data_IF_267735093587
#
_entry.id   IF_267735093587
#
_cell.length_a   1.000
_cell.length_b   1.000
_cell.length_c   1.000
_cell.angle_alpha   90.00
_cell.angle_beta   90.00
_cell.angle_gamma   90.00
#
_symmetry.space_group_name_H-M   'P 1'
#
loop_
_entity.id
_entity.type
_entity.pdbx_description
1 polymer ?
#
# COMPACT_ATOMS: atom_id res chain seq x y z
N UNK A 1 2.34 6.95 0.98
CA UNK A 1 0.73 6.33 0.09
C UNK A 1 0.16 5.71 1.82
N UNK A 2 -0.82 6.26 1.90
CA UNK A 2 -1.54 5.64 3.35
C UNK A 2 -2.50 4.90 3.01
N UNK A 3 -3.63 4.03 3.80
CA UNK A 3 -4.62 3.66 3.86
C UNK A 3 -4.92 1.79 4.08
N UNK A 4 -5.89 1.40 4.06
CA UNK A 4 -6.51 0.24 4.51
C UNK A 4 -5.53 -0.81 3.97
N UNK A 5 -5.21 -2.10 4.65
CA UNK A 5 -4.81 -3.30 4.09
C UNK A 5 -5.34 -3.92 3.16
N UNK A 6 -4.24 -4.39 2.17
CA UNK A 6 -5.17 -4.81 0.56
C UNK A 6 -5.31 -3.54 -0.13
N UNK A 7 -4.98 -2.71 -0.13
CA UNK A 7 -5.61 -1.55 -0.47
C UNK A 7 -4.56 -1.23 -2.13
N UNK A 8 -3.85 -2.25 -2.09
CA UNK A 8 -2.32 -2.47 -3.42
C UNK A 8 -1.62 -1.05 -3.31
N UNK A 9 -1.40 -0.85 -1.77
CA UNK A 9 -0.78 0.12 -1.69
C UNK A 9 0.76 -0.31 -2.09
N UNK A 10 1.32 -1.57 -1.58
CA UNK A 10 2.59 -2.02 -2.11
C UNK A 10 2.55 -2.32 -3.37
N UNK A 11 1.72 -2.79 -4.62
CA UNK A 11 1.54 -2.84 -5.72
C UNK A 11 1.81 -1.36 -6.57
N UNK A 12 1.15 -0.66 -6.09
CA UNK A 12 1.07 0.86 -6.35
C UNK A 12 2.63 1.26 -6.57
N UNK A 13 3.20 1.39 -5.19
CA UNK A 13 4.53 1.70 -4.68
C UNK A 13 5.60 1.17 -5.79
N UNK A 14 5.24 -0.43 -5.98
CA UNK A 14 6.43 -1.49 -6.99
C UNK A 14 6.32 -0.72 -8.04
N UNK A 15 5.26 -0.17 -8.99
CA UNK A 15 4.68 0.20 -10.35
C UNK A 15 5.36 1.34 -10.27
N UNK A 16 5.00 2.37 -9.25
CA UNK A 16 5.97 4.22 -9.02
C UNK A 16 7.59 3.66 -8.97
N UNK A 17 7.84 2.64 -8.40
CA UNK A 17 9.38 2.38 -8.57
C UNK A 17 9.92 1.54 -9.99
N UNK A 18 9.13 0.94 -10.65
CA UNK A 18 9.71 0.33 -11.93
C UNK A 18 9.69 1.56 -13.28
N UNK A 19 8.52 2.77 -13.18
CA UNK A 19 8.15 3.69 -14.18
C UNK A 19 9.35 4.72 -13.45
N UNK A 20 9.48 5.19 -12.24
CA UNK A 20 10.32 6.17 -12.13
C UNK A 20 11.79 5.30 -12.62
N UNK A 21 12.30 4.01 -12.58
CA UNK A 21 13.38 3.64 -12.76
C UNK A 21 13.73 3.51 -13.95
N UNK A 22 12.56 2.86 -15.35
CA UNK A 22 12.41 3.26 -16.73
C UNK A 22 13.05 4.39 -16.75
N UNK A 23 12.43 5.23 -16.78
CA UNK A 23 12.76 6.51 -16.99
C UNK A 23 13.98 7.78 -16.44
N UNK A 24 14.65 6.78 -15.68
CA UNK A 24 15.84 7.58 -15.25
C UNK A 24 15.51 8.94 -14.55
N UNK A 25 14.68 9.09 -13.59
CA UNK A 25 14.12 10.25 -13.26
C UNK A 25 15.04 10.12 -11.94
N UNK A 26 15.92 9.64 -11.56
CA UNK A 26 16.69 9.88 -10.18
C UNK A 26 18.20 9.20 -10.88
N UNK A 27 19.18 9.91 -10.34
CA UNK A 27 20.47 9.64 -11.54
C UNK A 27 20.91 8.24 -11.03
N UNK A 28 20.61 8.24 -9.49
CA UNK A 28 21.38 6.71 -8.90
C UNK A 28 20.38 6.00 -8.56
N UNK A 29 19.24 5.82 -9.71
CA UNK A 29 18.39 5.08 -9.42
C UNK A 29 16.90 4.53 -8.44
N UNK A 30 16.34 3.69 -8.38
CA UNK A 30 15.57 3.03 -7.29
C UNK A 30 15.84 2.32 -6.22
N UNK A 31 15.94 2.23 -4.99
CA UNK A 31 16.34 1.82 -4.07
C UNK A 31 14.79 1.23 -3.26
N UNK A 32 14.53 -0.26 -3.20
CA UNK A 32 13.40 -0.44 -2.86
C UNK A 32 13.95 -1.55 -1.56
N UNK A 33 13.41 -1.44 -0.38
CA UNK A 33 13.42 -2.18 0.33
C UNK A 33 12.07 -2.44 1.30
N UNK A 34 11.87 -3.72 1.51
CA UNK A 34 10.67 -4.51 1.58
C UNK A 34 10.91 -5.89 2.29
N UNK A 35 9.86 -6.16 3.41
CA UNK A 35 10.16 -7.62 4.05
C UNK A 35 9.46 -8.88 3.01
N UNK A 36 8.98 -8.42 1.93
CA UNK A 36 8.31 -9.39 0.98
C UNK A 36 6.78 -10.24 1.21
N UNK A 37 6.63 -11.26 1.14
CA UNK A 37 5.25 -11.58 1.65
C UNK A 37 5.08 -11.45 3.28
N UNK A 38 5.84 -11.10 4.34
CA UNK A 38 5.62 -10.96 5.54
C UNK A 38 4.60 -9.56 6.25
N UNK A 39 3.52 -10.36 6.95
CA UNK A 39 2.97 -8.99 7.23
C UNK A 39 3.22 -8.11 8.04
N UNK A 40 4.14 -8.53 8.84
CA UNK A 40 5.29 -7.80 10.28
C UNK A 40 5.60 -6.32 9.13
N UNK A 41 5.74 -5.27 9.84
CA UNK A 41 5.88 -3.81 9.68
C UNK A 41 7.55 -3.70 9.51
N UNK A 42 8.02 -3.03 8.74
CA UNK A 42 9.67 -3.10 8.89
C UNK A 42 10.09 -2.21 10.16
N UNK A 43 11.40 -2.88 11.01
CA UNK A 43 12.29 -2.12 11.87
C UNK A 43 13.25 -1.36 11.00
N UNK A 44 13.65 -0.69 12.09
CA UNK A 44 14.70 0.01 11.36
C UNK A 44 15.70 -0.53 11.50
N UNK A 45 16.01 -1.30 11.10
CA UNK A 45 16.88 -2.43 11.83
C UNK A 45 16.83 -3.36 9.77
N UNK A 46 15.64 -3.48 9.70
CA UNK A 46 15.33 -4.26 8.52
C UNK A 46 15.36 -3.10 7.59
N UNK A 47 15.25 -2.34 7.41
CA UNK A 47 15.61 -0.99 6.30
C UNK A 47 16.67 -0.87 6.70
N UNK A 48 17.80 -0.45 7.59
CA UNK A 48 18.82 -0.42 7.05
C UNK A 48 19.92 -1.75 6.48
N UNK A 49 19.63 -2.84 6.98
CA UNK A 49 19.90 -4.23 6.36
C UNK A 49 19.42 -4.01 4.73
N UNK A 50 18.01 -3.75 4.51
CA UNK A 50 17.74 -3.50 3.28
C UNK A 50 18.64 -2.69 2.23
N UNK A 51 18.65 -1.32 3.03
CA UNK A 51 19.08 -0.44 1.93
C UNK A 51 20.66 -1.06 2.11
N UNK A 52 21.26 -1.15 2.72
CA UNK A 52 22.90 -1.80 2.83
C UNK A 52 22.91 -2.97 1.18
N UNK A 53 22.01 -4.00 1.58
CA UNK A 53 21.76 -5.01 0.87
C UNK A 53 21.69 -4.51 -1.09
N UNK A 54 20.44 -3.77 -0.82
CA UNK A 54 20.49 -2.60 -2.33
C UNK A 54 21.85 -2.18 -2.91
N UNK A 55 22.67 -1.28 -2.00
CA UNK A 55 23.90 -0.68 -2.37
C UNK A 55 25.06 -1.79 -2.11
N UNK A 56 24.78 -2.81 -2.32
CA UNK A 56 25.99 -3.86 -1.96
C UNK A 56 27.37 -3.00 -1.12
N UNK A 57 26.87 -3.02 -0.04
CA UNK A 57 27.70 -2.51 1.27
C UNK A 57 27.79 -4.08 2.20
N UNK A 58 29.24 -3.90 2.85
CA UNK A 58 29.55 -4.77 3.72
C UNK A 58 28.18 -4.85 4.80
N UNK A 59 27.78 -6.80 4.47
CA UNK A 59 27.15 -7.45 5.62
C UNK A 59 26.82 -6.42 7.22
N UNK A 60 28.15 -6.46 7.84
CA UNK A 60 27.85 -5.42 9.18
C UNK A 60 27.33 -4.35 8.59
N UNK A 61 27.33 -3.33 7.89
CA UNK A 61 27.23 -1.69 7.17
C UNK A 61 26.42 -1.15 8.46
N UNK A 62 26.62 -0.33 9.23
CA UNK A 62 26.20 0.06 10.25
C UNK A 62 25.13 1.02 9.49
N UNK A 63 24.03 2.34 10.20
CA UNK A 63 23.88 3.04 10.28
C UNK A 63 24.69 4.27 9.37
N UNK A 64 25.69 4.78 9.88
CA UNK A 64 26.42 5.22 9.60
C UNK A 64 27.14 5.10 7.50
N UNK A 65 27.41 4.24 7.95
CA UNK A 65 27.55 3.42 6.89
C UNK A 65 26.35 3.64 5.14
N UNK A 66 25.73 3.94 6.02
CA UNK A 66 24.42 3.58 4.52
C UNK A 66 24.10 5.14 4.57
N UNK A 67 24.06 6.19 5.42
CA UNK A 67 24.10 7.34 5.55
C UNK A 67 25.22 7.71 4.45
N UNK A 68 26.18 7.88 4.43
CA UNK A 68 27.71 7.94 3.94
C UNK A 68 27.46 7.68 2.54
N UNK A 69 27.08 6.25 1.99
CA UNK A 69 26.43 5.97 0.97
C UNK A 69 25.19 6.43 -0.04
N UNK A 70 24.25 7.16 0.95
CA UNK A 70 23.58 8.05 0.41
C UNK A 70 23.69 9.51 -0.22
N UNK A 71 24.72 9.72 1.15
CA UNK A 71 24.65 11.68 1.16
C UNK A 71 25.33 11.95 -0.66
N UNK A 72 25.86 11.05 -1.23
CA UNK A 72 26.58 11.06 -2.51
C UNK A 72 25.79 10.63 -3.86
N UNK A 73 24.39 10.04 -3.31
CA UNK A 73 23.13 9.68 -4.14
C UNK A 73 21.96 10.65 -4.31
N UNK A 74 21.42 10.83 -5.66
CA UNK A 74 20.03 11.50 -6.16
C UNK A 74 19.22 10.11 -6.54
N UNK A 75 19.03 9.32 -5.31
CA UNK A 75 17.91 8.41 -5.34
C UNK A 75 16.57 8.49 -4.82
N UNK A 76 15.57 7.60 -5.13
CA UNK A 76 14.38 7.35 -4.63
C UNK A 76 14.65 6.08 -3.43
N UNK A 77 14.25 6.35 -2.64
CA UNK A 77 13.95 5.20 -1.75
C UNK A 77 12.91 4.97 -1.44
N UNK A 78 12.58 3.30 -1.23
CA UNK A 78 10.94 3.29 -1.70
C UNK A 78 11.06 2.23 -0.26
N UNK A 79 10.31 2.27 0.84
CA UNK A 79 9.65 1.14 1.90
C UNK A 79 8.54 0.90 2.18
N UNK A 80 8.53 -0.41 1.75
CA UNK A 80 7.67 -1.07 2.13
C UNK A 80 6.59 -1.76 3.24
N UNK A 81 5.89 -0.85 4.16
CA UNK A 81 5.27 -1.44 5.25
C UNK A 81 6.19 -0.86 6.06
N UNK A 82 6.79 0.15 6.32
CA UNK A 82 7.82 0.11 7.64
C UNK A 82 6.39 0.69 9.24
N UNK A 83 7.52 -0.13 9.97
CA UNK A 83 6.47 0.24 11.70
C UNK A 83 6.76 2.02 11.95
N UNK A 84 5.71 2.98 11.22
CA UNK A 84 5.79 4.53 11.23
C UNK A 84 5.96 5.13 12.51
N UNK A 85 5.40 3.69 13.67
CA UNK A 85 4.64 4.40 15.22
C UNK A 85 5.86 4.17 15.98
N UNK A 86 7.25 3.15 15.65
CA UNK A 86 7.92 2.81 16.71
C UNK A 86 8.88 4.44 16.01
N UNK A 87 9.54 4.69 16.88
CA UNK A 87 10.50 5.87 17.19
C UNK A 87 11.82 5.83 16.50
N UNK A 88 12.52 4.66 16.78
CA UNK A 88 13.40 4.13 15.78
C UNK A 88 13.18 4.53 14.35
N UNK A 89 12.40 3.90 13.95
CA UNK A 89 11.98 3.85 12.57
C UNK A 89 11.91 5.71 11.68
N UNK A 90 10.56 6.33 13.21
CA UNK A 90 10.65 7.52 12.82
C UNK A 90 12.32 8.53 12.98
N UNK A 91 12.63 8.12 13.97
CA UNK A 91 14.78 8.75 13.69
C UNK A 91 15.25 8.73 12.97
N UNK A 92 14.98 7.34 12.14
CA UNK A 92 15.84 6.57 11.35
C UNK A 92 15.75 7.79 9.87
N UNK A 93 14.12 7.70 9.67
CA UNK A 93 13.82 8.46 8.14
C UNK A 93 14.27 10.02 8.66
N UNK A 94 14.35 10.42 9.28
CA UNK A 94 14.56 12.42 9.83
C UNK A 94 16.20 12.24 9.66
N UNK A 95 17.02 11.14 10.43
CA UNK A 95 18.42 11.19 10.34
C UNK A 95 18.61 10.90 8.47
N UNK A 96 18.29 10.54 7.88
CA UNK A 96 18.41 9.57 6.17
C UNK A 96 17.85 11.37 5.69
N UNK A 97 16.90 11.86 6.04
CA UNK A 97 16.37 13.13 5.15
C UNK A 97 17.20 14.33 5.71
N UNK A 98 17.89 14.51 6.83
CA UNK A 98 18.81 15.03 7.55
C UNK A 98 20.38 14.90 6.97
N UNK A 99 20.40 14.08 6.26
CA UNK A 99 21.66 13.84 6.43
C UNK A 99 21.99 13.35 4.96
N UNK A 100 21.30 12.94 4.02
CA UNK A 100 21.13 12.96 2.65
C UNK A 100 20.86 13.89 1.48
N UNK A 101 21.08 14.70 1.73
CA UNK A 101 20.25 15.80 0.66
C UNK A 101 19.38 15.61 -0.35
N UNK A 102 19.78 14.61 -1.21
CA UNK A 102 19.35 14.35 -2.47
C UNK A 102 18.90 13.87 -2.57
N UNK A 103 18.37 12.25 -1.54
CA UNK A 103 17.18 11.02 -1.57
C UNK A 103 15.44 12.15 -1.47
N UNK A 104 15.56 10.72 -1.93
CA UNK A 104 13.50 11.48 -2.02
C UNK A 104 13.11 9.82 -0.85
N UNK A 105 12.45 10.05 -0.27
CA UNK A 105 11.61 8.42 0.63
C UNK A 105 10.35 8.44 -0.07
N UNK A 106 9.47 7.05 -0.30
CA UNK A 106 8.32 6.95 -0.44
C UNK A 106 8.40 5.43 0.24
N UNK A 107 6.97 5.59 1.08
CA UNK A 107 6.85 4.67 1.78
C UNK A 107 5.44 4.78 1.60
N UNK A 108 4.80 2.78 2.09
CA UNK A 108 3.11 2.75 2.05
C UNK A 108 3.37 2.35 3.69
N UNK A 109 1.69 2.72 3.93
CA UNK A 109 1.88 2.33 5.46
C UNK A 109 0.45 2.36 5.60
N UNK A 110 -0.37 1.99 6.67
CA UNK A 110 -1.65 2.08 6.70
C UNK A 110 -2.21 3.79 7.30
N UNK A 111 -1.12 4.42 7.83
CA UNK A 111 -1.39 5.61 8.96
C UNK A 111 -0.64 6.59 8.12
N UNK A 112 -0.47 7.94 7.97
CA UNK A 112 0.88 9.07 8.11
C UNK A 112 1.76 8.82 9.00
N UNK A 113 2.90 9.47 8.85
CA UNK A 113 3.54 9.81 9.77
C UNK A 113 3.05 10.92 10.65
N UNK A 114 2.54 12.13 10.10
CA UNK A 114 2.23 12.81 10.68
C UNK A 114 0.88 12.53 11.97
N UNK A 115 0.14 11.90 11.78
CA UNK A 115 -0.74 11.50 12.87
C UNK A 115 -0.12 11.27 14.11
N UNK A 116 1.38 10.82 14.19
CA UNK A 116 2.03 10.76 15.83
C UNK A 116 2.51 12.35 15.62
N UNK A 117 2.65 13.27 14.65
CA UNK A 117 3.37 14.13 15.29
C UNK A 117 4.28 14.02 13.86
N UNK A 118 4.47 15.66 13.31
CA UNK A 118 5.12 15.59 11.94
C UNK A 118 7.03 15.47 12.15
N UNK A 119 7.53 14.86 11.84
CA UNK A 119 8.99 15.16 11.61
C UNK A 119 9.62 16.37 11.27
N UNK A 120 10.26 16.75 12.67
CA UNK A 120 11.08 17.90 12.40
C UNK A 120 11.88 18.15 10.76
N UNK A 121 11.76 19.48 10.57
CA UNK A 121 12.50 19.75 9.19
C UNK A 121 12.43 19.01 8.06
N UNK A 122 11.11 18.09 8.11
CA UNK A 122 10.71 17.02 6.91
C UNK A 122 9.31 17.61 6.53
N UNK A 123 8.98 17.95 4.89
CA UNK A 123 8.08 17.74 4.11
C UNK A 123 7.27 16.72 3.50
N UNK A 124 6.46 16.36 4.55
CA UNK A 124 4.97 14.59 4.30
C UNK A 124 4.42 15.41 3.32
N UNK A 125 4.16 14.20 2.34
CA UNK A 125 3.07 14.43 1.01
C UNK A 125 2.45 12.86 1.70
N UNK A 126 1.18 13.33 1.41
CA UNK A 126 0.34 12.09 2.48
C UNK A 126 -0.50 11.77 0.91
N UNK A 127 -0.53 10.54 0.06
CA UNK A 127 -0.81 10.27 -1.05
C UNK A 127 -2.25 8.74 -0.24
N UNK A 128 -3.40 9.22 -0.03
CA UNK A 128 -4.27 8.09 0.54
C UNK A 128 -5.02 7.35 -0.87
N UNK A 129 -4.71 6.05 -0.73
CA UNK A 129 -4.89 4.91 -1.91
C UNK A 129 -6.84 4.80 -1.83
N UNK A 130 -7.16 4.79 -2.63
CA UNK A 130 -8.58 5.24 -2.95
C UNK A 130 -8.78 3.55 -3.24
N UNK A 131 -10.09 2.77 -2.59
CA UNK A 131 -10.54 1.74 -3.51
C UNK A 131 -10.98 1.76 -4.70
N UNK A 132 -10.74 0.35 -5.27
CA UNK A 132 -11.08 0.70 -6.90
C UNK A 132 -12.47 0.65 -7.24
N UNK A 133 -12.50 1.76 -8.59
CA UNK A 133 -13.92 0.97 -9.01
C UNK A 133 -14.60 0.16 -8.85
N UNK A 134 -16.06 0.04 -9.19
CA UNK A 134 -16.59 -0.97 -9.46
C UNK A 134 -16.14 -2.13 -10.63
N UNK A 135 -15.57 -1.30 -11.60
CA UNK A 135 -15.37 -1.83 -13.12
C UNK A 135 -13.92 -2.44 -13.01
N UNK A 136 -13.15 -1.79 -12.58
CA UNK A 136 -11.87 -1.78 -12.20
C UNK A 136 -11.39 -3.20 -11.36
N UNK A 137 -12.47 -3.47 -10.50
CA UNK A 137 -12.70 -4.40 -9.74
C UNK A 137 -13.05 -5.66 -10.01
N UNK A 138 -13.98 -5.62 -11.12
CA UNK A 138 -14.14 -6.62 -11.75
C UNK A 138 -13.07 -7.09 -13.26
N UNK A 139 -12.50 -6.12 -13.40
CA UNK A 139 -11.45 -6.12 -14.36
C UNK A 139 -10.22 -6.65 -13.57
N UNK A 140 -10.28 -6.51 -12.52
CA UNK A 140 -8.75 -7.20 -11.76
C UNK A 140 -9.42 -8.71 -11.53
N UNK A 141 -10.11 -9.00 -10.85
CA UNK A 141 -10.88 -10.55 -11.15
C UNK A 141 -10.73 -11.14 -11.93
N UNK A 142 -11.16 -11.04 -13.37
CA UNK A 142 -10.64 -11.40 -14.45
C UNK A 142 -9.46 -11.11 -15.08
N UNK A 143 -8.51 -10.15 -14.71
CA UNK A 143 -7.17 -10.59 -15.11
C UNK A 143 -6.65 -11.61 -14.31
N UNK A 144 -6.68 -11.86 -12.76
CA UNK A 144 -6.16 -12.17 -12.01
C UNK A 144 -6.57 -13.84 -12.18
N UNK A 145 -7.82 -14.31 -12.84
CA UNK A 145 -8.37 -15.00 -12.87
C UNK A 145 -7.38 -16.00 -13.32
N UNK A 146 -6.92 -17.68 -12.53
CA UNK A 146 -6.22 -18.52 -13.07
C UNK A 146 -6.45 -19.12 -14.38
N UNK A 147 -7.69 -19.23 -14.57
CA UNK A 147 -8.36 -19.46 -16.07
C UNK A 147 -9.03 -18.92 -16.68
N UNK A 148 -9.63 -18.54 -17.90
CA UNK A 148 -10.81 -18.04 -18.68
C UNK A 148 -11.87 -17.98 -17.54
N UNK A 149 -12.70 -16.88 -17.65
CA UNK A 149 -13.85 -17.04 -16.89
C UNK A 149 -14.87 -16.82 -18.18
N UNK A 150 -15.65 -17.67 -18.42
CA UNK A 150 -16.37 -17.44 -19.39
C UNK A 150 -18.43 -16.59 -19.00
N UNK A 151 -18.56 -15.83 -19.93
CA UNK A 151 -20.03 -15.32 -19.44
C UNK A 151 -21.11 -16.26 -19.04
N UNK A 152 -20.91 -17.65 -19.69
CA UNK A 152 -21.96 -18.34 -19.75
C UNK A 152 -22.07 -19.46 -18.25
N UNK A 153 -20.79 -18.80 -17.52
CA UNK A 153 -21.07 -19.60 -15.79
C UNK A 153 -22.23 -18.31 -14.96
N UNK A 154 -22.22 -17.74 -15.32
CA UNK A 154 -22.98 -16.21 -15.04
C UNK A 154 -24.30 -16.24 -15.86
N UNK A 155 -24.61 -16.74 -16.73
CA UNK A 155 -26.13 -16.50 -17.91
C UNK A 155 -25.57 -15.69 -18.80
N UNK A 156 -24.62 -14.60 -18.71
CA UNK A 156 -24.10 -13.40 -19.22
C UNK A 156 -24.13 -13.69 -20.73
N UNK A 157 -24.60 -12.93 -22.00
CA UNK A 157 -24.71 -12.96 -23.35
C UNK A 157 -23.25 -12.47 -24.09
N UNK A 158 -22.42 -11.57 -23.34
CA UNK A 158 -21.45 -11.57 -23.61
C UNK A 158 -20.35 -10.27 -22.50
N UNK A 159 -18.96 -10.74 -23.46
CA UNK A 159 -18.00 -10.47 -22.08
C UNK A 159 -18.16 -8.93 -21.15
N UNK A 160 -18.55 -8.24 -22.01
CA UNK A 160 -19.59 -6.86 -21.76
C UNK A 160 -20.50 -7.03 -20.45
N UNK A 161 -21.39 -7.84 -20.91
CA UNK A 161 -22.80 -7.95 -19.98
C UNK A 161 -22.26 -8.88 -18.28
N UNK A 162 -21.04 -9.78 -18.75
CA UNK A 162 -20.37 -10.28 -17.60
C UNK A 162 -19.31 -9.35 -16.83
N UNK A 163 -18.91 -8.52 -17.29
CA UNK A 163 -18.12 -7.19 -17.00
C UNK A 163 -19.03 -6.43 -15.87
N UNK A 164 -20.50 -5.88 -17.01
CA UNK A 164 -21.46 -5.34 -15.63
C UNK A 164 -22.01 -6.00 -14.89
N UNK A 165 -22.45 -6.93 -15.04
CA UNK A 165 -22.55 -7.54 -13.75
C UNK A 165 -21.66 -8.08 -12.88
N UNK A 166 -20.07 -8.35 -13.43
CA UNK A 166 -19.59 -8.34 -11.76
C UNK A 166 -19.53 -7.28 -11.59
N UNK A 167 -19.12 -6.17 -11.84
CA UNK A 167 -19.03 -4.66 -11.47
C UNK A 167 -20.23 -4.11 -10.56
N UNK A 168 -20.89 -5.35 -10.56
CA UNK A 168 -22.41 -4.80 -9.65
C UNK A 168 -22.39 -5.62 -8.60
N UNK A 169 -21.90 -6.33 -8.50
CA UNK A 169 -21.59 -8.07 -7.68
C UNK A 169 -21.50 -7.47 -6.19
N UNK A 170 -21.93 -7.58 -5.51
CA UNK A 170 -21.77 -7.22 -4.00
C UNK A 170 -20.49 -7.34 -3.03
N UNK A 171 -19.93 -8.83 -3.61
CA UNK A 171 -18.93 -10.05 -3.29
C UNK A 171 -17.46 -8.94 -3.54
N UNK A 172 -17.69 -8.32 -4.97
CA UNK A 172 -16.44 -7.35 -5.36
C UNK A 172 -16.57 -6.33 -4.33
N UNK A 173 -16.34 -6.27 -2.95
CA UNK A 173 -15.52 -5.19 -2.28
C UNK A 173 -15.29 -4.34 -2.64
N UNK A 174 -14.68 -3.50 -3.98
CA UNK A 174 -13.52 -3.36 -4.36
C UNK A 174 -12.56 -2.89 -3.91
N UNK A 175 -11.91 -4.00 -2.94
CA UNK A 175 -10.72 -3.74 -2.59
C UNK A 175 -9.59 -5.26 -3.30
N UNK A 176 -8.50 -4.44 -4.01
CA UNK A 176 -7.50 -5.57 -4.77
C UNK A 176 -7.34 -6.70 -3.93
N UNK A 177 -6.65 -6.63 -2.72
CA UNK A 177 -6.33 -8.45 -1.60
C UNK A 177 -7.36 -9.25 -1.97
N UNK A 178 -8.98 -8.58 -1.73
CA UNK A 178 -10.31 -9.59 -2.01
C UNK A 178 -10.47 -10.05 -2.85
N UNK A 179 -10.52 -9.20 -3.85
CA UNK A 179 -10.80 -9.68 -5.41
C UNK A 179 -9.38 -10.79 -5.57
N UNK A 180 -8.34 -10.83 -5.57
CA UNK A 180 -7.31 -11.76 -5.85
C UNK A 180 -7.41 -12.85 -4.72
N UNK A 181 -7.87 -12.59 -3.53
CA UNK A 181 -8.27 -14.36 -2.78
C UNK A 181 -9.22 -14.62 -3.86
N UNK A 182 -10.00 -14.25 -4.38
CA UNK A 182 -11.26 -14.43 -4.84
C UNK A 182 -11.40 -15.04 -5.85
N UNK A 183 -10.47 -14.28 -7.30
CA UNK A 183 -9.74 -14.39 -8.01
C UNK A 183 -8.78 -16.24 -7.94
N UNK A 184 -8.36 -16.40 -6.98
CA UNK A 184 -7.39 -17.75 -6.82
C UNK A 184 -8.51 -18.91 -6.49
N UNK A 185 -9.72 -18.92 -5.84
CA UNK A 185 -10.89 -19.39 -5.79
C UNK A 185 -11.00 -19.98 -6.78
N UNK A 186 -11.07 -19.42 -7.69
CA UNK A 186 -11.51 -20.11 -9.65
C UNK A 186 -10.62 -21.31 -10.17
N UNK A 187 -9.69 -21.31 -9.20
CA UNK A 187 -8.71 -22.47 -9.42
C UNK A 187 -9.39 -24.13 -9.63
N UNK A 188 -10.63 -23.88 -8.46
CA UNK A 188 -10.84 -25.13 -8.23
C UNK A 188 -12.72 -25.09 -8.02
N UNK A 189 -13.25 -23.63 -8.47
CA UNK A 189 -14.60 -23.54 -8.18
C UNK A 189 -14.91 -22.41 -9.83
N UNK A 190 -16.31 -22.76 -9.90
CA UNK A 190 -17.00 -22.05 -11.38
C UNK A 190 -16.96 -20.81 -10.29
N UNK A 191 -17.49 -19.84 -11.50
CA UNK A 191 -17.32 -18.44 -10.53
C UNK A 191 -18.66 -18.30 -10.01
N UNK A 192 -19.92 -18.64 -10.35
CA UNK A 192 -20.80 -18.50 -9.82
C UNK A 192 -21.04 -19.32 -8.39
N UNK A 193 -20.25 -20.16 -7.92
CA UNK A 193 -20.25 -21.16 -7.02
C UNK A 193 -19.23 -20.52 -6.10
N UNK A 194 -17.99 -19.48 -6.22
CA UNK A 194 -17.58 -18.90 -5.60
C UNK A 194 -18.46 -17.34 -5.19
N UNK A 195 -18.67 -16.75 -6.24
CA UNK A 195 -19.83 -15.68 -5.81
C UNK A 195 -20.90 -15.85 -5.06
N UNK A 196 -21.58 -17.06 -4.72
CA UNK A 196 -22.67 -17.46 -4.21
C UNK A 196 -21.96 -18.12 -2.55
N UNK A 197 -20.90 -18.17 -2.63
CA UNK A 197 -20.31 -19.49 -1.42
C UNK A 197 -20.24 -18.18 0.32
N UNK A 198 -21.13 -18.91 1.27
CA UNK A 198 -21.28 -18.24 2.32
C UNK A 198 -19.98 -17.78 3.14
N UNK A 199 -19.15 -18.20 3.20
CA UNK A 199 -17.69 -17.44 3.18
C UNK A 199 -17.47 -15.71 2.63
N UNK A 200 -17.58 -15.79 1.47
CA UNK A 200 -17.94 -14.66 0.46
C UNK A 200 -18.95 -13.64 1.09
N UNK A 201 -20.00 -14.48 1.81
CA UNK A 201 -20.84 -13.27 2.65
C UNK A 201 -20.80 -12.80 4.08
N UNK A 202 -19.97 -13.91 4.55
CA UNK A 202 -19.67 -13.69 5.99
C UNK A 202 -18.24 -12.65 6.43
N UNK A 203 -17.38 -12.55 5.10
CA UNK A 203 -16.19 -11.72 5.65
C UNK A 203 -17.00 -10.17 4.96
N UNK A 204 -18.20 -10.05 3.79
CA UNK A 204 -18.51 -9.01 3.80
C UNK A 204 -19.60 -8.38 4.80
N UNK A 205 -19.86 -9.40 5.92
CA UNK A 205 -20.51 -8.48 7.24
C UNK A 205 -19.13 -7.90 8.03
N UNK A 206 -17.85 -8.35 8.28
CA UNK A 206 -16.85 -7.68 8.83
C UNK A 206 -15.99 -6.55 8.28
N UNK A 207 -15.97 -6.65 6.83
CA UNK A 207 -15.76 -5.78 6.10
C UNK A 207 -16.59 -4.26 6.15
N UNK A 208 -17.68 -3.91 6.26
CA UNK A 208 -18.37 -3.61 6.51
C UNK A 208 -18.45 -2.71 8.09
N UNK A 209 -17.77 -3.75 9.23
CA UNK A 209 -17.60 -3.07 10.67
C UNK A 209 -16.35 -2.49 10.87
N UNK A 210 -15.24 -2.67 9.80
CA UNK A 210 -14.12 -1.78 9.74
C UNK A 210 -13.92 -0.20 9.02
N UNK A 211 -15.24 -0.56 8.41
CA UNK A 211 -15.28 0.71 7.37
C UNK A 211 -15.78 2.09 8.06
N UNK A 212 -16.99 1.36 8.82
CA UNK A 212 -17.60 2.63 9.50
C UNK A 212 -17.07 3.23 10.90
N UNK A 213 -16.08 2.97 11.74
CA UNK A 213 -15.54 3.18 12.85
C UNK A 213 -14.61 4.43 12.51
N UNK A 214 -14.24 5.13 11.32
CA UNK A 214 -13.53 6.34 11.55
C UNK A 214 -14.18 7.81 11.45
N UNK A 215 -15.34 7.95 11.62
CA UNK A 215 -16.13 9.52 11.07
C UNK A 215 -17.03 9.13 12.50
N UNK A 216 -16.85 9.65 13.78
CA UNK A 216 -17.44 10.54 14.50
C UNK A 216 -16.89 11.07 15.50
N UNK A 217 -15.91 11.99 15.45
CA UNK A 217 -15.62 13.23 16.80
C UNK A 217 -14.92 14.08 16.76
N UNK A 218 -15.18 15.05 15.64
CA UNK A 218 -14.56 16.32 15.33
C UNK A 218 -15.38 17.60 15.48
N UNK A 219 -16.78 18.00 16.43
CA UNK A 219 -16.98 18.85 16.38
C UNK A 219 -16.74 19.57 17.53
N UNK A 220 -16.33 20.70 17.46
CA UNK A 220 -16.80 21.87 18.76
C UNK A 220 -15.83 22.09 19.87
N UNK A 221 -14.24 22.75 19.89
CA UNK A 221 -14.25 23.66 20.64
C UNK A 221 -13.48 24.46 20.06
N UNK A 222 -14.01 25.88 20.05
CA UNK A 222 -13.98 27.29 19.27
C UNK A 222 -14.29 28.16 20.17
N UNK A 223 -14.14 29.26 21.15
CA UNK A 223 -14.11 30.22 21.46
C UNK A 223 -14.77 30.74 22.66
N UNK A 224 -14.67 31.32 24.06
CA UNK A 224 -14.61 31.72 25.00
C UNK A 224 -13.10 32.09 25.47
N UNK A 225 -12.65 33.45 24.69
CA UNK A 225 -11.46 34.51 25.87
C UNK A 225 -12.14 35.74 25.43
N UNK A 226 -12.60 36.55 26.06
CA UNK A 226 -12.55 38.23 26.48
C UNK A 226 -13.71 38.46 27.55
N UNK A 227 -13.45 38.81 28.36
CA UNK A 227 -13.82 40.40 29.25
C UNK A 227 -13.34 39.22 31.28
N UNK A 228 -12.99 39.53 31.83
CA UNK A 228 -12.88 40.64 32.22
C UNK A 228 -11.29 40.56 32.88
#
# INVERSE_FOLDING_TARGET
ICGPSGFGKTAASIAIAHYLSERRVFRNGVLFVSNGHHNEPLSAADIVQGLACAMKLPAHASERHVFDALHRRQSLVVIDNPDVQAWAVRTLLANMLGHAGDIKILFTAEQSLSENGPLFGVAEKVHEIQPLDKRAAARLLLRRSPRRVLPEELGAKSREALLEFLANHESLCCIPGRIVEVALMLRSHDLRAVLNSRENRMNLASARKSGMGGHTKFRKNLGRHRKM
#
